data_IF_450203229224
#
_entry.id   IF_450203229224
#
_cell.length_a   1.000
_cell.length_b   1.000
_cell.length_c   1.000
_cell.angle_alpha   90.00
_cell.angle_beta   90.00
_cell.angle_gamma   90.00
#
_symmetry.space_group_name_H-M   'P 1'
#
loop_
_entity.id
_entity.type
_entity.pdbx_description
1 polymer ?
#
# COMPACT_ATOMS: atom_id res chain seq x y z
N UNK A 1 49.75 20.56 18.98
CA UNK A 1 48.30 20.93 19.11
C UNK A 1 47.44 21.13 17.52
N UNK A 2 48.45 21.32 16.54
CA UNK A 2 47.59 21.53 15.34
C UNK A 2 47.02 19.79 14.48
N UNK A 3 47.73 18.72 15.23
CA UNK A 3 47.40 17.46 14.58
C UNK A 3 46.78 16.70 15.70
N UNK A 4 46.41 17.37 16.63
CA UNK A 4 45.55 16.87 17.32
C UNK A 4 44.36 17.46 16.68
N UNK A 5 44.04 18.24 16.43
CA UNK A 5 42.52 19.25 15.97
C UNK A 5 42.52 18.39 14.12
N UNK A 6 43.63 17.98 13.65
CA UNK A 6 43.14 17.43 12.54
C UNK A 6 43.09 15.87 12.84
N UNK A 7 43.37 15.30 13.47
CA UNK A 7 42.71 13.61 14.19
C UNK A 7 41.47 13.88 14.21
N UNK A 8 41.20 15.19 15.04
CA UNK A 8 39.75 14.58 15.44
C UNK A 8 38.80 14.85 14.31
N UNK A 9 38.83 16.21 13.32
CA UNK A 9 38.16 16.45 12.37
C UNK A 9 38.22 14.90 10.99
N UNK A 10 39.38 14.11 10.99
CA UNK A 10 39.36 13.09 9.84
C UNK A 10 38.32 11.94 11.16
N UNK A 11 38.16 11.75 12.77
CA UNK A 11 37.58 11.30 13.19
C UNK A 11 36.06 11.13 12.80
N UNK A 12 35.54 12.89 13.01
CA UNK A 12 34.49 13.39 12.93
C UNK A 12 33.96 13.09 11.15
N UNK A 13 34.73 13.00 10.21
CA UNK A 13 34.59 12.71 8.98
C UNK A 13 34.12 11.58 8.79
N UNK A 14 35.03 10.23 9.29
CA UNK A 14 34.90 9.14 9.31
C UNK A 14 32.93 8.56 9.74
N UNK A 15 33.04 9.00 11.30
CA UNK A 15 31.58 8.54 12.01
C UNK A 15 30.47 9.30 11.11
N UNK A 16 30.55 10.50 10.36
CA UNK A 16 29.69 10.82 9.35
C UNK A 16 29.55 10.37 8.42
N UNK A 17 30.39 9.45 7.83
CA UNK A 17 30.29 9.03 6.39
C UNK A 17 29.76 7.55 6.86
N UNK A 18 30.07 6.75 7.73
CA UNK A 18 29.33 5.66 8.52
C UNK A 18 28.23 5.61 9.06
N UNK A 19 27.22 6.97 9.65
CA UNK A 19 26.07 6.88 10.15
C UNK A 19 25.59 6.99 8.54
N UNK A 20 25.74 7.38 6.90
CA UNK A 20 25.26 7.36 5.92
C UNK A 20 24.57 6.67 5.71
N UNK A 21 26.12 5.34 5.77
CA UNK A 21 25.90 3.70 5.04
C UNK A 21 24.75 3.12 5.84
N UNK A 22 24.07 3.07 7.26
CA UNK A 22 23.29 2.62 7.47
C UNK A 22 21.78 3.24 7.76
N UNK A 23 22.03 4.48 7.36
CA UNK A 23 20.76 4.94 6.95
C UNK A 23 20.01 4.65 5.49
N UNK A 24 20.18 3.71 4.79
CA UNK A 24 20.10 2.99 3.24
C UNK A 24 18.60 2.36 4.03
N UNK A 25 17.20 2.97 3.89
CA UNK A 25 16.11 2.44 3.78
C UNK A 25 16.13 1.40 2.60
N UNK A 26 15.55 -0.06 3.60
CA UNK A 26 16.13 -1.52 2.79
C UNK A 26 14.87 -1.22 1.06
N UNK A 27 15.98 -1.19 0.35
CA UNK A 27 15.37 -1.16 -1.00
C UNK A 27 15.27 -2.46 -1.98
N UNK A 28 15.06 -3.24 -0.53
CA UNK A 28 14.77 -4.82 -1.38
C UNK A 28 13.37 -4.73 -1.37
N UNK A 29 12.37 -5.04 -1.84
CA UNK A 29 10.98 -5.43 -2.24
C UNK A 29 10.90 -6.65 -1.15
N UNK A 30 9.99 -6.55 -0.23
CA UNK A 30 10.05 -7.49 1.01
C UNK A 30 9.24 -8.28 -0.15
N UNK A 31 9.86 -9.61 0.00
CA UNK A 31 9.36 -10.81 -0.51
C UNK A 31 8.81 -11.45 0.59
N UNK A 32 7.15 -11.75 0.55
CA UNK A 32 6.65 -12.17 1.60
C UNK A 32 6.91 -13.73 1.48
N UNK A 33 6.54 -13.93 2.68
CA UNK A 33 6.69 -16.28 2.71
C UNK A 33 5.23 -16.15 2.40
N UNK A 34 5.02 -17.14 1.96
CA UNK A 34 3.76 -18.04 2.34
C UNK A 34 3.08 -17.62 3.27
N UNK A 35 3.52 -17.68 5.00
CA UNK A 35 3.45 -17.61 6.14
C UNK A 35 2.32 -16.14 6.15
N UNK A 36 3.25 -14.82 5.33
CA UNK A 36 3.18 -13.61 5.87
C UNK A 36 1.85 -13.59 5.07
N UNK A 37 2.02 -14.23 3.99
CA UNK A 37 0.65 -13.85 2.62
C UNK A 37 -0.86 -14.63 3.67
N UNK A 38 -0.45 -15.59 4.49
CA UNK A 38 -1.90 -16.74 4.55
C UNK A 38 -2.07 -15.56 5.59
N UNK A 39 -0.96 -15.04 6.20
CA UNK A 39 -1.29 -14.09 8.14
C UNK A 39 -2.36 -13.24 7.46
N UNK A 40 -1.92 -12.37 6.64
CA UNK A 40 -2.62 -11.31 6.08
C UNK A 40 -4.14 -11.88 5.60
N UNK A 41 -3.88 -12.58 4.77
CA UNK A 41 -5.82 -13.56 4.32
C UNK A 41 -6.26 -14.03 5.40
N UNK A 42 -5.80 -14.08 6.17
CA UNK A 42 -6.49 -14.95 7.71
C UNK A 42 -7.08 -13.03 8.59
N UNK A 43 -6.29 -12.07 8.28
CA UNK A 43 -6.50 -11.11 9.21
C UNK A 43 -7.46 -10.62 8.20
N UNK A 44 -7.50 -9.96 6.61
CA UNK A 44 -8.37 -9.58 5.90
C UNK A 44 -9.88 -10.39 6.15
N UNK A 45 -10.01 -11.98 6.65
CA UNK A 45 -11.19 -12.23 6.99
C UNK A 45 -11.90 -12.54 8.18
N UNK A 46 -10.29 -11.63 8.94
CA UNK A 46 -11.45 -11.68 11.07
C UNK A 46 -12.66 -11.05 11.00
N UNK A 47 -13.13 -11.53 11.93
CA UNK A 47 -14.45 -10.68 12.40
C UNK A 47 -13.81 -9.87 13.54
N UNK A 48 -12.80 -9.81 13.82
CA UNK A 48 -12.00 -8.85 14.87
C UNK A 48 -11.77 -7.64 14.07
N UNK A 49 -12.59 -6.36 13.77
CA UNK A 49 -12.48 -5.19 12.89
C UNK A 49 -11.32 -4.51 13.23
N UNK A 50 -10.79 -4.67 14.08
CA UNK A 50 -9.48 -3.63 14.25
C UNK A 50 -8.24 -4.40 13.19
N UNK A 51 -8.16 -5.84 13.53
CA UNK A 51 -7.16 -6.78 12.57
C UNK A 51 -7.50 -6.99 11.08
N UNK A 52 -8.65 -7.06 10.85
CA UNK A 52 -9.23 -6.59 9.68
C UNK A 52 -8.96 -5.43 9.00
N UNK A 53 -9.04 -4.51 9.57
CA UNK A 53 -8.74 -3.03 8.59
C UNK A 53 -6.88 -3.19 8.61
N UNK A 54 -6.35 -3.59 9.81
CA UNK A 54 -4.75 -3.22 9.99
C UNK A 54 -3.98 -4.18 8.59
N UNK A 55 -4.70 -5.10 8.42
CA UNK A 55 -4.13 -6.37 7.68
C UNK A 55 -4.98 -5.44 6.00
N UNK A 56 -6.21 -5.62 5.75
CA UNK A 56 -6.30 -4.71 4.49
C UNK A 56 -5.85 -3.48 4.21
N UNK A 57 -5.07 -2.43 5.63
CA UNK A 57 -4.24 -1.54 4.96
C UNK A 57 -2.72 -2.05 4.69
N UNK A 58 -2.22 -3.11 5.16
CA UNK A 58 -1.07 -3.76 5.20
C UNK A 58 -0.86 -4.38 3.52
N UNK A 59 -1.97 -5.33 3.14
CA UNK A 59 -1.55 -5.33 1.76
C UNK A 59 -1.89 -4.37 1.08
N UNK A 60 -2.58 -3.23 1.23
CA UNK A 60 -2.60 -1.84 0.10
C UNK A 60 -1.32 -1.59 0.22
N UNK A 61 -0.84 -1.25 1.57
CA UNK A 61 0.16 -0.36 1.19
C UNK A 61 1.72 -1.41 0.80
N UNK A 62 2.09 -1.93 1.17
CA UNK A 62 3.20 -3.32 0.69
C UNK A 62 2.58 -3.98 -0.61
N UNK A 63 1.52 -3.76 -1.33
CA UNK A 63 0.78 -4.21 -2.93
C UNK A 63 1.09 -5.87 -2.38
N UNK A 64 0.63 -6.43 -1.72
CA UNK A 64 0.33 -7.90 -1.74
C UNK A 64 -0.10 -8.71 -2.48
N UNK A 65 -0.19 -8.49 -3.90
CA UNK A 65 -1.07 -9.50 -4.50
C UNK A 65 -1.64 -10.78 -4.38
N UNK A 66 -0.98 -11.62 -4.12
CA UNK A 66 -1.94 -12.57 -3.07
C UNK A 66 -2.91 -12.48 -2.66
N UNK A 67 -3.32 -11.08 -1.60
CA UNK A 67 -4.48 -10.74 -0.81
C UNK A 67 -5.43 -10.28 -1.72
N UNK A 68 -5.20 -9.78 -3.32
CA UNK A 68 -6.62 -9.63 -4.34
C UNK A 68 -7.58 -10.69 -3.93
N UNK A 69 -7.89 -11.65 -4.06
CA UNK A 69 -8.73 -12.17 -3.83
C UNK A 69 -9.49 -12.20 -2.38
N UNK A 70 -8.44 -12.48 -1.59
CA UNK A 70 -9.65 -12.04 -0.18
C UNK A 70 -9.94 -10.46 -0.36
N UNK A 71 -9.55 -9.49 -0.49
CA UNK A 71 -9.88 -8.42 -0.46
C UNK A 71 -11.02 -8.16 -1.27
N UNK A 72 -11.23 -8.94 -2.82
CA UNK A 72 -12.54 -8.79 -3.61
C UNK A 72 -13.81 -9.34 -2.80
N UNK A 73 -13.35 -10.26 -1.93
CA UNK A 73 -14.32 -11.38 -1.36
C UNK A 73 -14.97 -10.40 0.27
N UNK A 74 -14.05 -10.08 0.73
CA UNK A 74 -14.41 -8.96 2.10
C UNK A 74 -15.26 -7.87 1.27
N UNK A 75 -14.66 -7.06 0.07
CA UNK A 75 -15.55 -5.94 -0.49
C UNK A 75 -16.98 -6.15 -0.64
N UNK A 76 -17.18 -7.20 -1.13
CA UNK A 76 -18.70 -7.56 -1.39
C UNK A 76 -19.54 -8.11 -0.31
N UNK A 77 -18.94 -8.04 0.88
CA UNK A 77 -19.90 -8.71 2.14
C UNK A 77 -19.60 -7.93 3.02
N UNK A 78 -18.65 -6.67 2.71
CA UNK A 78 -18.08 -5.66 3.89
C UNK A 78 -20.04 -4.18 3.92
N UNK A 79 -20.60 -4.29 5.04
CA UNK A 79 -21.61 -3.64 5.69
C UNK A 79 -20.86 -1.93 5.88
N UNK A 80 -19.60 -1.87 6.33
CA UNK A 80 -19.29 -0.56 7.34
C UNK A 80 -18.75 0.40 5.99
N UNK A 81 -19.17 1.84 5.77
CA UNK A 81 -19.10 2.55 4.43
C UNK A 81 -17.10 2.70 4.46
N UNK A 82 -16.99 2.96 5.50
CA UNK A 82 -15.33 3.07 6.00
C UNK A 82 -14.69 2.12 5.51
N UNK A 83 -15.12 0.98 5.74
CA UNK A 83 -14.33 -0.09 5.36
C UNK A 83 -14.24 -0.76 3.75
N UNK A 84 -15.51 -0.37 3.59
CA UNK A 84 -15.24 -0.49 1.94
C UNK A 84 -14.77 0.73 1.43
N UNK A 85 -14.37 1.49 1.73
CA UNK A 85 -13.57 2.70 1.19
C UNK A 85 -12.12 2.47 1.38
N UNK A 86 -11.71 1.38 2.40
CA UNK A 86 -10.57 1.31 2.53
C UNK A 86 -9.82 -0.24 2.09
N UNK A 87 -11.13 -1.05 1.60
CA UNK A 87 -10.81 -1.76 1.11
C UNK A 87 -10.40 -1.93 -0.56
N UNK A 88 -11.20 -0.73 -0.84
CA UNK A 88 -11.54 0.14 -2.15
C UNK A 88 -10.14 0.68 -2.63
N UNK A 89 -9.40 1.30 -1.48
CA UNK A 89 -8.08 2.01 -1.50
C UNK A 89 -7.03 1.02 -1.56
N UNK A 90 -7.03 -0.09 -0.60
CA UNK A 90 -5.90 -1.23 -1.07
C UNK A 90 -5.96 -1.89 -2.19
N UNK A 91 -7.21 -2.14 -2.67
CA UNK A 91 -7.66 -2.93 -4.58
C UNK A 91 -6.99 -1.95 -5.34
N UNK A 92 -6.88 -0.67 -5.35
CA UNK A 92 -6.21 0.51 -5.80
C UNK A 92 -4.68 0.50 -6.23
N UNK A 93 -4.55 0.73 -4.77
CA UNK A 93 -2.92 0.38 -4.33
C UNK A 93 -1.81 -1.04 -5.36
N UNK A 94 -2.77 -2.24 -5.31
CA UNK A 94 -2.32 -3.45 -5.52
C UNK A 94 -2.37 -3.56 -7.11
N UNK A 95 -2.87 -2.78 -7.78
CA UNK A 95 -3.55 -2.26 -9.44
C UNK A 95 -3.53 -3.08 -10.11
N UNK A 96 -4.46 -4.42 -9.76
CA UNK A 96 -4.80 -5.19 -10.63
C UNK A 96 -5.83 -4.95 -11.70
N UNK A 97 -6.22 -5.54 -12.60
CA UNK A 97 -7.06 -5.46 -13.47
C UNK A 97 -8.97 -5.84 -12.76
N UNK A 98 -8.99 -6.75 -11.78
CA UNK A 98 -10.37 -7.53 -11.28
C UNK A 98 -10.17 -6.64 -10.10
N UNK A 99 -9.65 -5.84 -9.54
CA UNK A 99 -9.09 -5.12 -8.14
C UNK A 99 -10.26 -3.68 -9.08
N UNK A 100 -9.29 -3.12 -10.21
CA UNK A 100 -9.54 -2.26 -10.81
C UNK A 100 -11.57 -2.11 -11.14
N UNK A 101 -12.00 -3.55 -11.69
CA UNK A 101 -13.38 -3.21 -12.08
C UNK A 101 -14.32 -3.56 -10.32
N UNK A 102 -13.55 -4.13 -9.72
CA UNK A 102 -14.47 -4.27 -8.68
C UNK A 102 -14.79 -2.47 -8.12
N UNK A 103 -13.66 -1.93 -7.40
CA UNK A 103 -13.67 -0.06 -7.53
C UNK A 103 -14.66 0.45 -8.20
N UNK A 104 -14.52 0.18 -9.78
CA UNK A 104 -15.18 0.63 -10.68
C UNK A 104 -16.46 0.66 -10.36
N UNK A 105 -17.03 -0.69 -10.18
CA UNK A 105 -18.51 -1.17 -9.49
C UNK A 105 -19.12 -0.73 -7.90
N UNK A 106 -18.16 -0.20 -7.09
CA UNK A 106 -18.43 0.48 -5.61
C UNK A 106 -18.64 1.93 -6.67
N UNK A 107 -18.00 2.54 -7.31
CA UNK A 107 -18.41 3.59 -7.72
C UNK A 107 -19.52 4.18 -8.25
N UNK A 108 -20.45 3.14 -9.04
CA UNK A 108 -21.26 3.12 -9.43
C UNK A 108 -22.49 2.97 -8.83
N UNK A 109 -22.56 1.73 -8.09
CA UNK A 109 -23.47 0.74 -7.85
C UNK A 109 -23.42 0.85 -6.04
N UNK A 110 -22.36 1.37 -5.38
CA UNK A 110 -22.94 1.09 -4.05
C UNK A 110 -24.00 2.01 -3.49
N UNK A 111 -24.47 1.81 -2.05
CA UNK A 111 -25.90 1.91 -1.60
C UNK A 111 -25.39 3.74 -1.28
N UNK A 112 -24.60 3.86 -0.53
CA UNK A 112 -23.65 5.13 -0.09
C UNK A 112 -23.43 6.27 -1.30
N UNK A 113 -24.26 6.95 -1.19
CA UNK A 113 -23.64 8.31 -2.04
C UNK A 113 -21.88 9.15 -1.73
N UNK A 114 -21.67 8.54 -0.06
CA UNK A 114 -20.51 9.14 0.09
C UNK A 114 -19.46 7.48 -0.30
N UNK A 115 -19.62 6.50 -0.81
CA UNK A 115 -18.61 5.60 -0.91
C UNK A 115 -18.32 6.26 -2.28
N UNK A 116 -19.94 5.62 -3.42
CA UNK A 116 -19.64 6.12 -4.98
C UNK A 116 -18.51 7.36 -4.63
N UNK A 117 -18.89 8.62 -4.21
CA UNK A 117 -18.06 9.22 -4.44
C UNK A 117 -16.63 9.39 -4.17
N UNK A 118 -16.30 8.56 -3.46
CA UNK A 118 -14.57 8.50 -2.76
C UNK A 118 -14.56 7.38 -4.06
N UNK A 119 -14.76 6.44 -4.28
CA UNK A 119 -13.99 5.39 -5.24
C UNK A 119 -14.16 6.15 -6.46
N UNK A 120 -15.48 7.05 -7.14
CA UNK A 120 -14.67 7.77 -7.98
C UNK A 120 -13.78 8.04 -8.12
N UNK A 121 -13.88 9.13 -7.03
CA UNK A 121 -12.18 9.64 -7.19
C UNK A 121 -10.88 8.81 -7.32
N UNK A 122 -10.79 7.70 -6.25
CA UNK A 122 -9.52 6.41 -6.77
C UNK A 122 -9.84 6.26 -7.85
N UNK A 123 -10.61 5.70 -9.14
CA UNK A 123 -11.30 5.41 -10.27
C UNK A 123 -10.59 6.25 -11.03
N UNK A 124 -10.85 7.92 -10.79
CA UNK A 124 -10.45 8.66 -11.59
C UNK A 124 -8.95 9.10 -11.52
N UNK A 125 -8.45 8.70 -10.37
CA UNK A 125 -6.53 8.86 -10.12
C UNK A 125 -6.05 7.62 -10.72
N UNK A 126 -6.57 6.35 -10.53
CA UNK A 126 -6.04 5.37 -11.74
C UNK A 126 -5.68 5.63 -12.76
N UNK A 127 -7.22 6.71 -13.39
CA UNK A 127 -6.64 6.86 -15.21
C UNK A 127 -5.92 8.12 -15.60
N UNK A 128 -5.83 8.90 -14.62
CA UNK A 128 -4.14 10.23 -14.93
C UNK A 128 -2.95 9.28 -14.64
N UNK A 129 -2.86 8.19 -13.86
CA UNK A 129 -1.72 7.39 -13.13
C UNK A 129 -1.08 6.64 -15.16
N UNK A 130 -2.27 6.16 -15.38
CA UNK A 130 -2.39 4.98 -16.50
C UNK A 130 -1.66 5.85 -17.97
N UNK A 131 -2.78 6.95 -17.85
CA UNK A 131 -2.47 8.10 -19.14
C UNK A 131 -1.29 8.21 -18.79
N UNK A 132 -0.49 8.47 -17.77
CA UNK A 132 0.40 9.35 -17.63
C UNK A 132 2.11 8.31 -17.66
N UNK A 133 1.63 7.07 -17.55
CA UNK A 133 2.69 5.77 -18.35
C UNK A 133 2.97 5.59 -19.35
N UNK A 134 1.13 5.78 -20.04
CA UNK A 134 1.17 5.48 -21.83
C UNK A 134 2.02 7.03 -22.35
N UNK A 135 1.68 7.89 -22.15
CA UNK A 135 2.29 9.42 -22.23
C UNK A 135 4.18 9.63 -22.11
N UNK A 136 4.41 8.70 -21.53
CA UNK A 136 6.12 8.94 -20.76
C UNK A 136 6.58 7.23 -21.61
N UNK A 137 5.73 6.79 -22.44
CA UNK A 137 6.21 5.53 -23.26
C UNK A 137 6.38 5.79 -24.81
N UNK A 138 6.10 7.21 -25.21
CA UNK A 138 6.12 7.33 -26.47
C UNK A 138 6.93 8.47 -26.66
#
# INVERSE_FOLDING_TARGET
MKTSKQFLAYLTMMLLTAAALFAQEPTAYKTFSKNDVANLVNGINSENEGLKRSSVYMAGKYVVHETENALIKALNSERNEQDRILIALALYKIGSYDGYEAVKALSKYDESMKVRRITKAICDALEVERNDYFVNLN
#
